data_IF_017707353287
#
_entry.id   IF_017707353287
#
_cell.length_a   1.000
_cell.length_b   1.000
_cell.length_c   1.000
_cell.angle_alpha   90.00
_cell.angle_beta   90.00
_cell.angle_gamma   90.00
#
_symmetry.space_group_name_H-M   'P 1'
#
loop_
_entity.id
_entity.type
_entity.pdbx_description
1 polymer ?
#
# COMPACT_ATOMS: atom_id res chain seq x y z
N UNK A 1 55.79 -24.62 -43.76
CA UNK A 1 55.81 -24.68 -42.20
C UNK A 1 54.77 -23.96 -41.87
N UNK A 2 53.76 -24.39 -41.16
CA UNK A 2 52.75 -23.94 -40.67
C UNK A 2 52.56 -24.11 -38.78
N UNK A 3 52.30 -23.22 -37.95
CA UNK A 3 52.38 -23.91 -36.50
C UNK A 3 51.19 -23.94 -36.01
N UNK A 4 50.95 -25.01 -35.58
CA UNK A 4 49.43 -25.57 -34.83
C UNK A 4 49.02 -24.49 -33.78
N UNK A 5 47.71 -23.73 -33.88
CA UNK A 5 46.99 -22.98 -32.92
C UNK A 5 46.50 -23.85 -32.03
N UNK A 6 47.52 -23.58 -30.74
CA UNK A 6 46.17 -24.20 -29.57
C UNK A 6 46.03 -23.24 -28.79
N UNK A 7 44.49 -24.11 -28.75
CA UNK A 7 43.41 -23.71 -28.41
C UNK A 7 43.50 -23.55 -27.21
N UNK A 8 43.63 -21.88 -26.59
CA UNK A 8 43.63 -21.76 -24.97
C UNK A 8 42.42 -22.34 -24.64
N UNK A 9 42.00 -23.71 -23.39
CA UNK A 9 41.42 -24.22 -23.16
C UNK A 9 40.72 -23.04 -21.91
N UNK A 10 39.12 -22.75 -21.57
CA UNK A 10 39.19 -21.89 -21.15
C UNK A 10 39.08 -22.34 -19.50
N UNK A 11 39.19 -21.45 -18.59
CA UNK A 11 39.97 -22.01 -17.37
C UNK A 11 38.14 -22.14 -16.51
N UNK A 12 38.07 -23.54 -15.48
CA UNK A 12 37.29 -24.09 -15.17
C UNK A 12 36.02 -22.92 -14.35
N UNK A 13 36.89 -21.76 -13.88
CA UNK A 13 36.33 -20.65 -13.32
C UNK A 13 35.44 -19.69 -14.28
N UNK A 14 35.48 -20.22 -15.45
CA UNK A 14 34.81 -19.41 -16.37
C UNK A 14 33.20 -20.20 -16.14
N UNK A 15 33.07 -21.36 -15.49
CA UNK A 15 31.93 -21.96 -15.34
C UNK A 15 31.09 -21.79 -14.01
N UNK A 16 31.81 -21.07 -12.65
CA UNK A 16 31.47 -20.49 -11.93
C UNK A 16 30.36 -19.19 -11.87
N UNK A 17 29.15 -19.94 -11.79
CA UNK A 17 27.65 -18.88 -11.46
C UNK A 17 28.04 -18.07 -10.62
N UNK A 18 27.95 -16.81 -11.73
CA UNK A 18 28.39 -15.42 -10.65
C UNK A 18 26.95 -15.47 -9.32
N UNK A 19 26.94 -15.46 -8.24
CA UNK A 19 25.85 -15.18 -7.38
C UNK A 19 25.02 -14.48 -7.84
N UNK A 20 23.59 -14.63 -7.54
CA UNK A 20 22.72 -13.54 -8.74
C UNK A 20 22.77 -12.42 -7.79
N UNK A 21 23.46 -11.29 -7.97
CA UNK A 21 22.53 -9.95 -7.25
C UNK A 21 21.61 -9.51 -6.71
N UNK A 22 20.24 -10.57 -7.17
CA UNK A 22 18.90 -10.16 -6.43
C UNK A 22 19.07 -9.39 -5.13
N UNK A 23 18.44 -8.60 -4.28
CA UNK A 23 18.14 -8.50 -3.08
C UNK A 23 17.25 -9.37 -2.50
N UNK A 24 17.08 -9.74 -1.53
CA UNK A 24 16.17 -10.99 -0.87
C UNK A 24 14.34 -10.46 -1.50
N UNK A 25 14.21 -11.16 -1.73
CA UNK A 25 12.29 -10.59 -1.80
C UNK A 25 11.66 -9.75 -0.85
N UNK A 26 11.41 -9.05 -1.00
CA UNK A 26 10.84 -7.98 0.70
C UNK A 26 9.13 -8.61 0.67
N UNK A 27 8.92 -8.70 1.55
CA UNK A 27 7.20 -9.32 1.75
C UNK A 27 7.13 -8.06 2.62
N UNK A 28 5.80 -7.13 2.46
CA UNK A 28 5.10 -6.23 3.01
C UNK A 28 3.69 -6.53 2.96
N UNK A 29 2.62 -6.81 4.29
CA UNK A 29 1.33 -7.40 4.33
C UNK A 29 0.60 -5.56 4.67
N UNK A 30 -0.47 -5.59 4.15
CA UNK A 30 -1.40 -4.44 3.68
C UNK A 30 -2.89 -5.20 4.45
N UNK A 31 -2.93 -4.60 5.55
CA UNK A 31 -4.36 -5.33 6.31
C UNK A 31 -5.31 -3.54 5.50
N UNK A 32 -6.37 -3.92 5.49
CA UNK A 32 -7.19 -2.95 5.35
C UNK A 32 -8.76 -2.91 6.31
N UNK A 33 -9.44 -2.08 6.26
CA UNK A 33 -10.37 -2.00 6.74
C UNK A 33 -11.76 -2.69 6.22
N UNK A 34 -11.94 -1.94 5.27
CA UNK A 34 -13.02 -2.83 4.16
C UNK A 34 -12.50 -3.84 3.30
N UNK A 35 -14.02 -4.73 3.17
CA UNK A 35 -13.80 -6.10 3.06
C UNK A 35 -13.55 -6.13 1.07
N UNK A 36 -13.96 -4.62 0.64
CA UNK A 36 -13.71 -4.28 -1.23
C UNK A 36 -12.87 -3.68 -1.46
N UNK A 37 -13.24 -2.63 -1.46
CA UNK A 37 -12.79 -1.10 -1.97
C UNK A 37 -11.65 -1.25 -2.04
N UNK A 38 -10.79 -0.82 -0.73
CA UNK A 38 -9.34 -0.71 -0.41
C UNK A 38 -8.34 -1.85 -1.21
N UNK A 39 -9.24 -3.22 -0.18
CA UNK A 39 -8.27 -4.32 -1.26
C UNK A 39 -8.38 -4.72 -2.02
N UNK A 40 -9.44 -4.63 -2.97
CA UNK A 40 -9.37 -4.57 -4.55
C UNK A 40 -8.33 -3.36 -4.94
N UNK A 41 -8.56 -2.33 -4.54
CA UNK A 41 -7.36 -1.43 -5.43
C UNK A 41 -6.17 -1.82 -4.88
N UNK A 42 -5.76 -1.98 -3.79
CA UNK A 42 -4.24 -2.64 -3.84
C UNK A 42 -4.12 -3.83 -4.12
N UNK A 43 -4.72 -4.75 -5.03
CA UNK A 43 -4.43 -6.49 -5.48
C UNK A 43 -4.37 -5.79 -6.89
N UNK A 44 -5.37 -4.69 -7.43
CA UNK A 44 -5.25 -4.40 -9.00
C UNK A 44 -4.46 -3.69 -8.69
N UNK A 45 -3.66 -2.45 -8.24
CA UNK A 45 -1.97 -1.73 -8.33
C UNK A 45 -1.17 -3.09 -8.57
N UNK A 46 -1.23 -4.09 -7.66
CA UNK A 46 0.16 -5.09 -7.62
C UNK A 46 0.37 -5.31 -8.79
N UNK A 47 -0.99 -5.87 -9.38
CA UNK A 47 -0.86 -7.02 -10.53
C UNK A 47 -0.44 -6.30 -11.46
N UNK A 48 -0.85 -4.64 -11.79
CA UNK A 48 -0.36 -3.75 -12.55
C UNK A 48 0.68 -3.68 -12.56
N UNK A 49 1.38 -3.79 -11.38
CA UNK A 49 2.62 -3.04 -11.15
C UNK A 49 3.55 -4.64 -11.17
N UNK A 50 3.50 -5.42 -11.68
CA UNK A 50 3.79 -6.86 -11.85
C UNK A 50 5.27 -6.64 -11.09
N UNK A 51 4.95 -6.87 -10.01
CA UNK A 51 5.86 -6.76 -8.73
C UNK A 51 6.75 -8.22 -8.25
N UNK A 52 8.00 -8.29 -8.99
CA UNK A 52 8.73 -9.51 -9.04
C UNK A 52 9.70 -10.05 -7.78
N UNK A 53 9.99 -8.73 -7.29
CA UNK A 53 11.14 -8.67 -6.13
C UNK A 53 10.56 -8.41 -4.86
N UNK A 54 9.10 -8.22 -4.83
CA UNK A 54 8.02 -7.93 -3.76
C UNK A 54 7.42 -8.91 -3.90
N UNK A 55 6.90 -9.61 -2.63
CA UNK A 55 5.52 -10.17 -2.22
C UNK A 55 4.79 -9.25 -1.35
N UNK A 56 3.64 -8.85 -1.84
CA UNK A 56 2.66 -8.23 -1.20
C UNK A 56 1.47 -9.17 -0.68
N UNK A 57 1.28 -9.39 0.30
CA UNK A 57 -0.27 -10.20 0.91
C UNK A 57 -1.08 -8.46 1.62
N UNK A 58 -2.55 -8.57 0.64
CA UNK A 58 -3.31 -7.46 1.01
C UNK A 58 -4.08 -8.28 1.38
N UNK A 59 -4.99 -8.42 2.80
CA UNK A 59 -5.96 -8.83 3.33
C UNK A 59 -6.58 -7.97 4.06
N UNK A 60 -8.01 -8.14 4.58
CA UNK A 60 -9.03 -7.61 5.28
C UNK A 60 -8.84 -7.70 6.91
N UNK A 61 -8.72 -6.71 7.55
CA UNK A 61 -9.28 -6.77 9.16
C UNK A 61 -9.98 -7.58 9.49
N UNK A 62 -10.05 -8.41 10.82
CA UNK A 62 -10.98 -8.86 11.59
C UNK A 62 -12.10 -7.62 11.98
N UNK A 63 -13.03 -7.02 11.41
CA UNK A 63 -13.67 -6.05 12.10
C UNK A 63 -13.97 -4.85 11.25
N UNK A 64 -14.94 -3.74 11.77
CA UNK A 64 -15.34 -2.43 10.90
C UNK A 64 -14.43 -1.23 11.64
N UNK A 65 -13.48 -1.99 12.69
CA UNK A 65 -13.32 -0.57 13.57
C UNK A 65 -11.03 -0.48 12.95
N UNK A 66 -10.87 0.46 13.00
CA UNK A 66 -8.84 1.07 13.33
C UNK A 66 -8.85 0.11 14.10
N UNK A 67 -8.90 -0.31 15.41
CA UNK A 67 -8.08 -0.90 16.38
C UNK A 67 -8.07 -2.56 16.07
N UNK A 68 -9.46 -2.69 15.25
CA UNK A 68 -9.34 -4.23 14.90
C UNK A 68 -8.91 -4.80 13.23
N UNK A 69 -8.37 -3.26 12.71
CA UNK A 69 -7.68 -3.72 11.90
C UNK A 69 -5.96 -3.73 11.98
N UNK A 70 -5.41 -2.84 13.06
CA UNK A 70 -3.77 -2.82 14.07
C UNK A 70 -3.96 -4.44 14.57
N UNK A 71 -4.86 -4.39 14.88
CA UNK A 71 -4.74 -5.66 16.00
C UNK A 71 -4.72 -7.58 14.91
N UNK A 72 -5.52 -7.48 13.82
CA UNK A 72 -5.40 -8.00 12.65
C UNK A 72 -3.96 -8.02 12.36
N UNK A 73 -3.61 -7.25 11.86
CA UNK A 73 -1.88 -6.92 11.58
C UNK A 73 -0.89 -7.26 12.22
N UNK A 74 -1.12 -6.91 13.81
CA UNK A 74 -0.03 -7.51 14.46
C UNK A 74 0.27 -9.15 14.78
N UNK A 75 -1.39 -9.74 15.14
CA UNK A 75 -1.97 -11.12 14.71
C UNK A 75 -0.84 -11.75 13.80
N UNK A 76 -1.32 -11.40 12.51
CA UNK A 76 -0.78 -11.82 11.21
C UNK A 76 0.76 -11.93 11.10
N UNK A 77 1.59 -10.77 11.49
CA UNK A 77 2.73 -10.36 11.74
C UNK A 77 3.39 -11.17 12.64
N UNK A 78 3.11 -11.43 13.81
CA UNK A 78 3.14 -12.81 14.99
C UNK A 78 3.20 -13.94 14.75
N UNK A 79 2.02 -14.16 13.92
CA UNK A 79 1.77 -15.35 13.06
C UNK A 79 3.16 -15.82 12.08
N UNK A 80 2.98 -15.30 11.18
CA UNK A 80 3.98 -15.18 10.30
C UNK A 80 5.84 -15.59 10.64
N UNK A 81 6.11 -14.71 11.56
CA UNK A 81 7.12 -14.71 12.49
C UNK A 81 7.11 -16.39 12.88
N UNK A 82 6.14 -16.84 13.70
CA UNK A 82 6.01 -18.30 14.67
C UNK A 82 6.04 -19.24 13.46
N UNK A 83 5.61 -19.37 12.53
CA UNK A 83 5.76 -19.65 11.17
C UNK A 83 6.64 -19.92 10.53
N UNK A 84 7.07 -18.95 10.52
CA UNK A 84 8.93 -18.88 9.91
C UNK A 84 9.85 -19.68 10.76
N UNK A 85 9.68 -19.35 12.33
CA UNK A 85 10.96 -19.65 13.41
C UNK A 85 10.10 -20.96 12.94
N UNK A 86 9.59 -21.92 13.45
CA UNK A 86 8.97 -22.96 13.57
C UNK A 86 9.55 -24.13 12.03
N UNK A 87 9.43 -23.42 10.82
CA UNK A 87 9.99 -24.25 9.63
C UNK A 87 8.14 -24.49 9.03
N UNK A 88 7.07 -23.83 9.56
CA UNK A 88 5.78 -24.26 9.41
C UNK A 88 5.53 -23.53 7.69
N UNK A 89 6.49 -22.60 7.03
CA UNK A 89 6.25 -21.96 5.73
C UNK A 89 7.94 -21.91 5.43
N UNK A 90 7.34 -21.46 4.26
CA UNK A 90 8.63 -21.33 3.15
C UNK A 90 8.13 -19.63 2.90
N UNK A 91 7.53 -18.70 3.08
CA UNK A 91 7.39 -17.61 3.27
C UNK A 91 8.19 -16.89 4.05
N UNK A 92 9.18 -15.82 3.55
CA UNK A 92 9.66 -14.80 4.74
C UNK A 92 8.71 -14.07 5.77
N UNK A 93 9.72 -13.70 6.51
CA UNK A 93 8.73 -12.74 7.64
C UNK A 93 8.47 -11.62 6.67
N UNK A 94 7.37 -10.56 6.96
CA UNK A 94 7.09 -9.09 6.68
C UNK A 94 8.19 -8.35 7.10
N UNK A 95 8.64 -7.69 6.32
CA UNK A 95 9.49 -6.57 6.28
C UNK A 95 8.90 -5.12 6.85
N UNK A 96 7.68 -5.01 6.24
CA UNK A 96 6.75 -3.65 6.31
C UNK A 96 5.39 -4.49 6.87
N UNK A 97 4.71 -3.85 7.60
CA UNK A 97 2.88 -3.70 7.43
C UNK A 97 2.21 -2.51 7.57
N UNK A 98 1.45 -2.23 7.19
CA UNK A 98 0.59 -1.18 6.55
C UNK A 98 -0.56 -1.68 7.33
N UNK A 99 -1.01 -0.68 8.18
CA UNK A 99 -2.49 -0.51 8.36
C UNK A 99 -3.00 0.01 7.19
N UNK A 100 -4.29 0.03 6.59
CA UNK A 100 -5.16 0.82 6.12
C UNK A 100 -6.69 1.01 6.46
N UNK A 101 -6.78 2.25 7.01
CA UNK A 101 -8.27 2.31 7.56
C UNK A 101 -8.71 3.87 7.15
N UNK A 102 -10.06 4.17 7.28
CA UNK A 102 -10.47 5.49 7.31
C UNK A 102 -10.38 6.59 8.88
N UNK A 103 -10.30 8.00 8.86
CA UNK A 103 -10.72 8.37 10.02
C UNK A 103 -12.22 9.49 9.74
N UNK A 104 -13.03 8.58 9.72
CA UNK A 104 -14.12 9.07 9.85
C UNK A 104 -15.00 9.87 11.14
N UNK A 105 -15.88 10.34 11.46
CA UNK A 105 -16.28 11.49 12.40
C UNK A 105 -15.77 10.82 13.93
N UNK A 106 -14.31 12.00 14.35
CA UNK A 106 -14.56 10.96 16.31
C UNK A 106 -15.91 10.58 16.57
N UNK A 107 -16.81 10.80 17.03
CA UNK A 107 -17.76 10.25 17.29
C UNK A 107 -18.42 8.70 17.02
N UNK A 108 -18.25 8.81 15.13
CA UNK A 108 -18.59 7.06 15.05
C UNK A 108 -16.96 6.20 15.18
N UNK A 109 -15.81 6.97 15.41
CA UNK A 109 -14.91 6.29 15.68
C UNK A 109 -13.32 6.65 16.97
N UNK A 110 -14.04 5.94 18.16
CA UNK A 110 -13.44 6.66 19.66
C UNK A 110 -12.25 5.65 19.81
N UNK A 111 -11.92 4.55 18.69
CA UNK A 111 -11.10 3.75 18.60
C UNK A 111 -9.61 4.26 18.18
N UNK A 112 -9.59 5.43 16.89
CA UNK A 112 -9.12 5.82 16.36
C UNK A 112 -7.56 6.36 17.41
N UNK A 113 -8.10 7.06 17.54
CA UNK A 113 -6.73 7.70 18.86
C UNK A 113 -5.75 6.32 19.29
N UNK A 114 -6.35 5.21 19.71
CA UNK A 114 -5.76 3.85 20.38
C UNK A 114 -5.20 3.50 19.14
N UNK A 115 -6.00 3.18 17.83
CA UNK A 115 -5.28 2.06 17.07
C UNK A 115 -3.56 2.73 16.56
N UNK A 116 -4.18 4.17 15.90
CA UNK A 116 -3.04 5.15 15.61
C UNK A 116 -1.57 4.94 16.82
N UNK A 117 -1.88 4.82 18.12
CA UNK A 117 -1.10 4.82 19.46
C UNK A 117 -0.46 2.92 19.17
N UNK A 118 -1.45 2.39 18.96
CA UNK A 118 -0.86 0.89 19.07
C UNK A 118 0.05 0.40 17.70
N UNK A 119 -0.63 1.21 16.82
CA UNK A 119 0.75 1.09 15.06
C UNK A 119 1.62 1.67 15.39
N UNK A 120 2.06 3.04 15.84
CA UNK A 120 2.79 3.42 16.26
C UNK A 120 3.76 2.29 17.10
N UNK A 121 3.77 2.24 18.30
CA UNK A 121 4.22 1.66 18.93
C UNK A 121 4.73 0.24 18.82
N UNK A 122 3.85 -0.21 17.44
CA UNK A 122 4.44 -1.37 17.03
C UNK A 122 5.01 -1.85 15.60
N UNK A 123 5.78 -0.36 15.05
CA UNK A 123 6.37 0.12 14.22
C UNK A 123 5.50 -0.96 12.86
N UNK A 124 4.43 0.09 13.11
CA UNK A 124 3.08 -0.45 11.62
C UNK A 124 3.13 0.61 11.09
N UNK A 125 2.82 0.81 10.03
CA UNK A 125 2.83 1.73 8.72
C UNK A 125 1.47 2.22 8.94
N UNK A 126 1.07 3.53 8.61
CA UNK A 126 -0.31 4.29 8.49
C UNK A 126 -0.56 4.53 6.99
N UNK A 127 -1.21 3.89 6.45
CA UNK A 127 -2.51 4.54 5.45
C UNK A 127 -3.57 4.77 5.96
N UNK A 128 -3.65 5.86 6.30
CA UNK A 128 -5.21 6.52 6.79
C UNK A 128 -5.81 7.41 5.80
N UNK A 129 -7.00 7.48 5.60
CA UNK A 129 -7.64 8.59 4.42
C UNK A 129 -8.85 9.25 5.35
N UNK A 130 -8.81 10.46 4.76
CA UNK A 130 -10.08 11.16 6.31
C UNK A 130 -10.31 12.00 4.92
N UNK A 131 -11.87 12.14 4.79
CA UNK A 131 -13.02 11.56 6.29
C UNK A 131 -12.97 10.04 5.49
N UNK A 132 -12.63 9.37 4.36
CA UNK A 132 -12.82 7.83 3.49
C UNK A 132 -11.69 7.78 2.38
N UNK A 133 -11.46 6.33 2.08
CA UNK A 133 -10.88 6.00 1.26
C UNK A 133 -10.91 6.62 -0.19
N UNK A 134 -12.77 6.81 -0.32
CA UNK A 134 -13.11 7.92 -1.30
C UNK A 134 -12.63 8.97 -1.66
N UNK A 135 -11.83 9.75 -1.01
CA UNK A 135 -10.93 10.93 -1.08
C UNK A 135 -9.61 10.50 -2.13
N UNK A 136 -8.97 9.13 -1.79
CA UNK A 136 -7.86 9.37 -2.47
C UNK A 136 -8.53 8.69 -3.98
N UNK A 137 -9.54 7.97 -4.08
CA UNK A 137 -10.07 8.23 -5.86
C UNK A 137 -10.18 9.63 -6.30
N UNK A 138 -10.91 10.42 -5.41
CA UNK A 138 -11.14 11.51 -6.08
C UNK A 138 -9.64 12.38 -6.42
N UNK A 139 -8.78 12.02 -5.49
CA UNK A 139 -7.51 12.60 -6.04
C UNK A 139 -7.02 12.85 -7.26
N UNK A 140 -7.28 11.41 -7.98
CA UNK A 140 -7.04 11.07 -9.30
C UNK A 140 -7.91 11.55 -10.36
N UNK A 141 -8.76 12.61 -9.95
CA UNK A 141 -9.40 13.51 -11.23
C UNK A 141 -9.62 14.71 -10.89
N UNK A 142 -9.29 14.95 -9.52
CA UNK A 142 -8.83 16.33 -8.98
C UNK A 142 -8.36 17.02 -7.84
N UNK A 143 -7.62 17.76 -7.67
CA UNK A 143 -7.05 18.77 -6.62
C UNK A 143 -8.07 19.07 -5.47
N UNK A 144 -8.61 19.03 -4.19
CA UNK A 144 -9.05 19.42 -3.33
C UNK A 144 -8.78 18.89 -2.23
N UNK A 145 -8.63 20.56 -0.89
CA UNK A 145 -7.94 20.30 0.27
C UNK A 145 -9.43 21.05 0.94
N UNK A 146 -10.89 21.14 0.02
CA UNK A 146 -12.11 21.49 0.87
C UNK A 146 -12.60 20.60 2.35
N UNK A 147 -12.43 20.77 2.99
CA UNK A 147 -13.02 19.89 4.17
C UNK A 147 -14.43 19.38 3.87
N UNK A 148 -14.50 17.96 3.89
CA UNK A 148 -15.68 17.21 3.54
C UNK A 148 -16.46 16.99 5.07
N UNK A 149 -17.79 16.37 5.25
CA UNK A 149 -18.11 16.50 6.37
C UNK A 149 -18.12 14.99 6.83
N UNK A 150 -18.24 14.19 5.67
CA UNK A 150 -18.39 12.49 5.63
C UNK A 150 -18.09 12.05 4.49
N UNK A 151 -17.53 10.54 4.45
CA UNK A 151 -17.56 9.63 3.52
C UNK A 151 -18.64 10.70 2.15
N UNK A 152 -19.93 10.57 2.42
CA UNK A 152 -20.90 10.44 1.45
C UNK A 152 -20.55 11.59 0.90
N UNK A 153 -20.27 12.89 1.42
CA UNK A 153 -19.86 14.21 0.70
C UNK A 153 -18.54 13.92 -0.35
N UNK A 154 -17.68 13.10 -0.14
CA UNK A 154 -16.49 12.57 -1.06
C UNK A 154 -17.38 12.28 -2.07
N UNK A 155 -18.30 11.37 -1.92
CA UNK A 155 -18.78 9.83 -2.76
C UNK A 155 -19.40 10.85 -4.18
N UNK A 156 -20.28 12.05 -3.34
CA UNK A 156 -21.12 13.20 -4.16
C UNK A 156 -20.55 13.67 -4.94
N UNK A 157 -19.03 14.10 -4.56
CA UNK A 157 -18.14 14.91 -5.94
C UNK A 157 -17.76 14.24 -6.39
N UNK A 158 -17.22 12.85 -6.18
CA UNK A 158 -16.41 11.78 -6.86
C UNK A 158 -17.51 10.95 -7.95
N UNK A 159 -18.44 11.20 -8.09
CA UNK A 159 -19.82 10.52 -8.64
C UNK A 159 -19.90 11.50 -10.09
N UNK A 160 -19.25 12.89 -10.00
CA UNK A 160 -19.39 13.32 -11.02
C UNK A 160 -18.57 13.36 -11.97
N UNK A 161 -16.81 12.96 -11.26
CA UNK A 161 -16.06 12.02 -12.29
C UNK A 161 -15.87 10.20 -12.48
N UNK A 162 -16.63 9.68 -11.74
CA UNK A 162 -16.95 8.32 -12.01
C UNK A 162 -18.57 8.21 -12.03
N UNK A 163 -19.56 8.79 -13.45
CA UNK A 163 -21.12 8.20 -13.23
C UNK A 163 -21.13 6.74 -12.63
N UNK A 164 -22.22 6.50 -11.45
CA UNK A 164 -22.76 5.59 -11.05
C UNK A 164 -21.44 4.89 -10.21
N UNK A 165 -20.88 5.55 -9.69
CA UNK A 165 -19.54 5.20 -8.52
C UNK A 165 -20.59 4.53 -7.78
N UNK A 166 -20.15 3.14 -7.48
CA UNK A 166 -20.91 2.28 -6.08
C UNK A 166 -19.35 1.65 -5.73
N UNK A 167 -19.72 1.40 -3.90
CA UNK A 167 -18.64 0.66 -3.64
C UNK A 167 -18.69 -0.94 -3.82
N UNK A 168 -17.53 -1.79 -4.22
CA UNK A 168 -17.00 -2.30 -4.88
C UNK A 168 -16.98 -2.98 -6.31
N UNK A 169 -17.27 -1.88 -6.98
CA UNK A 169 -16.90 -2.06 -8.57
C UNK A 169 -15.43 -1.98 -8.85
N UNK A 170 -14.96 -2.60 -9.98
CA UNK A 170 -13.00 -2.46 -10.22
C UNK A 170 -13.51 -1.17 -10.86
N UNK A 171 -13.23 -0.26 -9.93
CA UNK A 171 -12.54 1.34 -10.51
C UNK A 171 -11.41 1.05 -11.33
N UNK A 172 -10.46 0.62 -10.53
CA UNK A 172 -9.02 1.33 -10.95
C UNK A 172 -8.66 0.47 -12.07
N UNK A 173 -9.36 -0.44 -13.16
CA UNK A 173 -9.57 -0.70 -14.69
C UNK A 173 -10.35 0.15 -14.91
N UNK A 174 -11.41 0.32 -14.66
CA UNK A 174 -12.63 0.91 -15.35
C UNK A 174 -12.29 1.96 -15.88
N UNK A 175 -11.63 2.93 -14.42
CA UNK A 175 -11.33 4.89 -14.72
C UNK A 175 -9.86 4.81 -15.05
N UNK A 176 -9.25 4.30 -15.73
CA UNK A 176 -7.80 4.23 -15.69
C UNK A 176 -6.82 4.43 -14.54
N UNK A 177 -7.32 4.34 -13.74
CA UNK A 177 -7.11 4.79 -12.14
C UNK A 177 -4.96 4.80 -12.36
N UNK A 178 -4.43 4.07 -12.67
CA UNK A 178 -3.22 3.58 -12.88
C UNK A 178 -2.20 4.58 -13.71
N UNK A 179 -2.69 5.29 -14.79
CA UNK A 179 -2.42 6.59 -15.33
C UNK A 179 -2.47 7.49 -14.49
N UNK A 180 -3.43 8.04 -14.09
CA UNK A 180 -3.55 9.33 -13.27
C UNK A 180 -2.68 9.01 -11.88
N UNK A 181 -2.42 7.58 -11.55
CA UNK A 181 -1.76 7.31 -10.19
C UNK A 181 -1.03 8.75 -9.84
N UNK A 182 0.45 8.75 -10.17
CA UNK A 182 1.19 9.84 -10.34
C UNK A 182 0.88 11.34 -9.96
N UNK A 183 -0.03 11.77 -10.84
CA UNK A 183 -1.09 12.95 -10.54
C UNK A 183 -2.28 12.96 -8.60
N UNK A 184 -2.27 11.72 -8.45
CA UNK A 184 -2.79 11.38 -7.61
C UNK A 184 -2.00 11.80 -6.37
N UNK A 185 -0.63 10.62 -6.28
CA UNK A 185 0.25 11.22 -5.15
C UNK A 185 0.61 12.07 -5.56
N UNK A 186 1.06 13.08 -6.40
CA UNK A 186 1.40 14.79 -6.39
C UNK A 186 0.34 15.32 -5.51
N UNK A 187 -1.48 15.27 -5.80
CA UNK A 187 -1.99 15.77 -5.15
C UNK A 187 -2.29 15.69 -3.58
N UNK A 188 -2.11 14.14 -3.51
CA UNK A 188 -2.06 13.68 -1.90
C UNK A 188 -0.65 14.38 -0.99
N UNK A 189 0.18 14.41 -1.79
CA UNK A 189 1.60 14.86 -1.15
C UNK A 189 1.57 16.46 -0.95
N UNK A 190 0.93 17.28 -1.93
CA UNK A 190 1.25 18.78 -2.06
C UNK A 190 -0.22 18.93 -0.70
N UNK A 191 -1.44 18.54 -0.46
CA UNK A 191 -2.55 18.61 0.51
C UNK A 191 -1.85 18.12 1.54
N UNK A 192 -1.11 17.27 1.95
CA UNK A 192 -0.39 17.12 3.24
C UNK A 192 0.73 17.95 3.66
N UNK A 193 1.19 18.18 2.55
CA UNK A 193 2.55 19.17 2.99
C UNK A 193 1.95 20.31 3.52
N UNK A 194 0.90 21.34 2.52
CA UNK A 194 0.55 22.46 3.15
C UNK A 194 -0.79 22.37 4.05
N UNK A 195 -0.96 21.69 4.54
CA UNK A 195 -1.77 21.57 5.99
C UNK A 195 -1.50 22.48 6.76
N UNK A 196 -1.90 23.38 7.15
CA UNK A 196 -2.13 24.60 8.05
C UNK A 196 -1.85 24.05 9.64
N UNK A 197 -2.59 22.89 10.04
CA UNK A 197 -1.94 22.70 11.64
C UNK A 197 -0.53 21.30 11.31
N UNK A 198 0.38 21.72 11.52
CA UNK A 198 1.72 20.67 11.50
C UNK A 198 1.12 19.32 12.29
N UNK A 199 0.76 20.05 13.62
CA UNK A 199 0.59 19.01 14.72
C UNK A 199 -0.51 17.82 14.55
N UNK A 200 -1.40 18.22 13.82
CA UNK A 200 -3.27 17.27 12.87
C UNK A 200 -2.56 16.22 12.67
N UNK A 201 -1.75 14.88 13.11
CA UNK A 201 -1.97 14.01 12.35
C UNK A 201 -2.51 13.80 11.10
N UNK A 202 -4.31 13.86 10.84
CA UNK A 202 -4.30 12.92 10.21
C UNK A 202 -5.74 13.96 10.02
N UNK A 203 -5.34 15.43 9.44
CA UNK A 203 -6.41 16.43 8.69
C UNK A 203 -7.87 16.30 8.28
N UNK A 204 -8.65 16.44 7.53
CA UNK A 204 -9.30 16.55 6.79
C UNK A 204 -9.10 16.82 5.38
N UNK A 205 -9.81 16.15 4.78
CA UNK A 205 -8.70 16.36 3.10
C UNK A 205 -7.81 15.76 3.16
N UNK A 206 -7.12 14.47 3.61
CA UNK A 206 -5.63 14.31 3.80
C UNK A 206 -5.91 13.02 3.51
N UNK A 207 -4.86 12.26 2.95
CA UNK A 207 -4.50 10.72 2.97
C UNK A 207 -3.59 10.19 3.14
N UNK A 208 -3.05 9.16 3.49
CA UNK A 208 -1.67 8.49 3.25
C UNK A 208 -1.17 7.65 2.71
N UNK A 209 -2.52 6.84 2.07
CA UNK A 209 -2.68 6.08 0.72
C UNK A 209 -1.40 6.49 -0.13
N UNK A 210 -0.75 7.85 -0.68
CA UNK A 210 0.01 7.99 -1.33
C UNK A 210 1.32 7.32 -1.75
N UNK A 211 1.77 7.72 0.10
CA UNK A 211 3.01 6.73 0.32
C UNK A 211 3.23 5.56 0.26
N UNK A 212 2.23 4.66 0.77
CA UNK A 212 2.41 3.19 0.27
C UNK A 212 2.70 2.67 -1.04
N UNK A 213 1.30 3.59 -1.88
CA UNK A 213 1.41 3.80 -3.42
C UNK A 213 2.62 4.00 -4.07
N UNK A 214 3.17 4.87 -3.79
CA UNK A 214 4.90 5.47 -4.30
C UNK A 214 5.54 3.98 -3.77
N UNK A 215 5.58 4.01 -2.37
CA UNK A 215 6.47 3.02 -2.21
C UNK A 215 6.32 1.68 -2.85
N UNK A 216 5.31 1.03 -3.38
CA UNK A 216 4.74 0.02 -3.98
C UNK A 216 5.51 0.01 -5.68
N UNK A 217 5.62 1.21 -6.19
CA UNK A 217 5.90 1.70 -7.43
C UNK A 217 7.22 1.81 -7.83
N UNK A 218 8.01 2.50 -6.55
CA UNK A 218 9.53 2.39 -6.51
C UNK A 218 10.07 0.93 -6.64
N UNK A 219 9.44 0.21 -5.36
CA UNK A 219 9.64 -1.16 -5.68
C UNK A 219 9.66 -2.03 -7.05
N UNK A 220 9.19 -1.17 -7.92
CA UNK A 220 8.51 -1.88 -9.09
C UNK A 220 9.46 -1.67 -10.00
N UNK A 221 9.85 -0.34 -9.91
CA UNK A 221 10.56 0.67 -10.69
C UNK A 221 12.25 -0.36 -10.59
N UNK A 222 12.69 -0.80 -9.20
CA UNK A 222 13.92 -1.22 -9.43
C UNK A 222 14.28 -2.48 -9.71
N UNK A 223 13.07 -3.18 -10.48
CA UNK A 223 13.86 -4.68 -11.29
C UNK A 223 14.25 -4.39 -12.43
#
# INVERSE_FOLDING_TARGET
MAKPNRRRARSADSFKRRPGSRPPRQCILVVCEGLKTEPNYFKALCRELKLTSVEVEVVTGEGSAPISVVDSALELKHRRERDVRKERTTKLKFDEVWCVFDRENPQDNPSFPRAVNKATSNKLELAVSTPAFEYWYLLHFIYTDKPFRDASEVIEVLKKHIPHYEKNQDIFNRCELLERTAVAIERAARGWSQRVDKNERFPNSSTLVFKLVQKLQDMSQRE
#
